data_IF_108806719211
#
_entry.id   IF_108806719211
#
_cell.length_a   1.000
_cell.length_b   1.000
_cell.length_c   1.000
_cell.angle_alpha   90.00
_cell.angle_beta   90.00
_cell.angle_gamma   90.00
#
_symmetry.space_group_name_H-M   'P 1'
#
loop_
_entity.id
_entity.type
_entity.pdbx_description
1 polymer ?
#
# COMPACT_ATOMS: atom_id res chain seq x y z
N UNK A 1 -1.74 -59.76 11.31
CA UNK A 1 -2.94 -59.16 11.50
C UNK A 1 -4.11 -59.73 10.90
N UNK A 2 -4.74 -60.73 11.91
CA UNK A 2 -6.02 -61.45 11.53
C UNK A 2 -6.93 -60.20 10.80
N UNK A 3 -7.65 -60.74 9.11
CA UNK A 3 -8.17 -59.79 8.53
C UNK A 3 -9.32 -59.70 9.15
N UNK A 4 -9.88 -59.88 9.79
CA UNK A 4 -11.48 -59.63 10.24
C UNK A 4 -11.67 -58.71 11.39
N UNK A 5 -10.89 -58.67 11.79
CA UNK A 5 -11.86 -58.17 13.68
C UNK A 5 -12.45 -56.73 13.42
N UNK A 6 -11.94 -56.14 12.51
CA UNK A 6 -12.47 -54.32 12.36
C UNK A 6 -13.29 -54.02 11.19
N UNK A 7 -14.05 -55.40 10.28
CA UNK A 7 -14.63 -55.06 9.38
C UNK A 7 -15.65 -53.84 9.10
N UNK A 8 -16.39 -53.75 10.00
CA UNK A 8 -17.34 -52.55 10.48
C UNK A 8 -16.82 -51.28 10.91
N UNK A 9 -16.08 -51.17 11.89
CA UNK A 9 -14.92 -49.92 11.72
C UNK A 9 -14.08 -49.30 10.37
N UNK A 10 -13.79 -50.42 9.94
CA UNK A 10 -13.50 -49.98 8.34
C UNK A 10 -14.03 -49.07 7.80
N UNK A 11 -15.47 -49.75 7.65
CA UNK A 11 -16.52 -48.81 6.86
C UNK A 11 -16.70 -47.79 7.41
N UNK A 12 -16.69 -47.45 8.70
CA UNK A 12 -16.77 -46.18 9.36
C UNK A 12 -15.67 -45.09 9.16
N UNK A 13 -14.91 -45.81 9.06
CA UNK A 13 -13.41 -44.91 8.77
C UNK A 13 -13.53 -44.89 7.43
N UNK A 14 -13.63 -45.52 6.18
CA UNK A 14 -13.32 -45.07 5.05
C UNK A 14 -14.61 -43.93 4.79
N UNK A 15 -16.23 -44.08 5.15
CA UNK A 15 -17.29 -42.83 5.04
C UNK A 15 -16.51 -41.54 6.14
N UNK A 16 -15.71 -41.72 6.98
CA UNK A 16 -15.30 -40.39 7.91
C UNK A 16 -14.14 -39.94 6.40
N UNK A 17 -13.39 -40.45 5.98
CA UNK A 17 -12.30 -40.49 4.77
C UNK A 17 -13.00 -39.33 3.78
N UNK A 18 -14.14 -40.11 3.22
CA UNK A 18 -14.95 -39.18 2.23
C UNK A 18 -15.44 -38.08 2.55
N UNK A 19 -16.16 -37.76 3.94
CA UNK A 19 -16.63 -36.88 4.44
C UNK A 19 -15.62 -35.83 4.54
N UNK A 20 -14.53 -36.07 4.51
CA UNK A 20 -13.35 -34.87 4.24
C UNK A 20 -13.30 -33.90 3.40
N UNK A 21 -13.73 -34.55 2.19
CA UNK A 21 -13.89 -33.85 0.98
C UNK A 21 -15.25 -33.15 0.95
N UNK A 22 -15.23 -31.92 1.94
CA UNK A 22 -16.60 -31.53 2.32
C UNK A 22 -16.64 -30.81 0.46
N UNK A 23 -17.72 -30.31 -0.21
CA UNK A 23 -18.44 -29.96 -1.31
C UNK A 23 -18.14 -29.37 -2.43
N UNK A 24 -16.33 -30.07 -2.77
CA UNK A 24 -15.58 -29.10 -3.71
C UNK A 24 -15.80 -30.14 -4.77
N UNK A 25 -16.56 -30.00 -5.87
CA UNK A 25 -16.28 -31.12 -7.00
C UNK A 25 -14.53 -30.60 -7.16
N UNK A 26 -13.84 -31.69 -7.24
CA UNK A 26 -12.20 -31.87 -7.47
C UNK A 26 -12.02 -31.86 -9.02
N UNK A 27 -11.87 -30.84 -9.35
CA UNK A 27 -11.51 -30.20 -10.91
C UNK A 27 -9.97 -29.69 -10.24
N UNK A 28 -8.73 -30.84 -10.17
CA UNK A 28 -7.73 -30.29 -10.39
C UNK A 28 -6.90 -29.92 -9.57
N UNK A 29 -7.47 -29.93 -8.47
CA UNK A 29 -6.47 -29.79 -6.47
C UNK A 29 -6.73 -28.39 -6.20
N UNK A 30 -7.52 -27.64 -6.72
CA UNK A 30 -7.80 -26.67 -6.38
C UNK A 30 -9.07 -26.35 -5.80
N UNK A 31 -9.66 -26.15 -4.46
CA UNK A 31 -11.37 -25.88 -3.91
C UNK A 31 -11.74 -24.69 -4.52
N UNK A 32 -12.07 -24.93 -5.68
CA UNK A 32 -13.04 -23.40 -6.38
C UNK A 32 -14.18 -23.64 -5.57
N UNK A 33 -14.60 -23.14 -4.56
CA UNK A 33 -15.99 -23.16 -4.06
C UNK A 33 -16.66 -22.33 -5.14
N UNK A 34 -17.75 -23.04 -6.16
CA UNK A 34 -18.41 -22.22 -7.14
C UNK A 34 -18.80 -21.22 -6.68
N UNK A 35 -19.79 -21.24 -5.66
CA UNK A 35 -20.16 -20.30 -4.52
C UNK A 35 -19.69 -19.05 -4.09
N UNK A 36 -18.50 -19.00 -4.39
CA UNK A 36 -16.96 -17.81 -3.67
C UNK A 36 -17.21 -17.04 -4.99
N UNK A 37 -17.24 -17.16 -6.55
CA UNK A 37 -17.01 -16.82 -7.43
C UNK A 37 -17.89 -15.55 -7.97
N UNK A 38 -19.13 -15.33 -7.07
CA UNK A 38 -20.09 -14.77 -7.83
C UNK A 38 -20.00 -13.19 -6.61
N UNK A 39 -19.42 -13.04 -5.76
CA UNK A 39 -19.36 -11.77 -5.53
C UNK A 39 -17.87 -11.60 -4.86
N UNK A 40 -16.67 -10.63 -6.07
CA UNK A 40 -16.05 -9.58 -5.56
C UNK A 40 -16.58 -8.40 -5.54
N UNK A 41 -17.88 -8.74 -4.69
CA UNK A 41 -18.37 -7.08 -4.58
C UNK A 41 -17.86 -6.45 -3.16
N UNK A 42 -17.95 -5.14 -2.85
CA UNK A 42 -17.76 -4.14 -2.29
C UNK A 42 -18.59 -4.59 -1.22
N UNK A 43 -17.64 -4.23 0.22
CA UNK A 43 -18.67 -4.38 1.52
C UNK A 43 -20.01 -3.37 1.38
N UNK A 44 -19.85 -2.57 0.91
CA UNK A 44 -21.27 -1.64 0.85
C UNK A 44 -22.32 -2.28 0.13
N UNK A 45 -21.93 -2.71 -1.10
CA UNK A 45 -23.20 -3.71 -1.79
C UNK A 45 -23.55 -5.00 -1.08
N UNK A 46 -22.11 -5.80 -0.42
CA UNK A 46 -23.04 -6.39 0.43
C UNK A 46 -24.09 -6.24 1.92
N UNK A 47 -23.70 -4.98 2.30
CA UNK A 47 -24.64 -4.59 3.18
C UNK A 47 -26.00 -4.09 2.53
N UNK A 48 -25.78 -3.49 1.77
CA UNK A 48 -26.94 -3.08 1.09
C UNK A 48 -27.91 -4.29 0.12
N UNK A 49 -27.75 -5.13 0.11
CA UNK A 49 -28.09 -6.85 -0.11
C UNK A 49 -28.99 -7.35 0.93
N UNK A 50 -28.24 -6.84 1.75
CA UNK A 50 -28.82 -7.65 3.58
C UNK A 50 -29.57 -6.59 3.64
N UNK A 51 -30.02 -5.55 3.77
CA UNK A 51 -30.66 -4.71 4.33
C UNK A 51 -31.51 -4.73 3.18
N UNK A 52 -32.08 -4.86 2.11
CA UNK A 52 -33.32 -5.15 0.59
C UNK A 52 -33.33 -6.33 1.43
N UNK A 53 -32.83 -8.12 2.17
CA UNK A 53 -33.56 -8.77 2.06
C UNK A 53 -34.32 -8.86 3.39
N UNK A 54 -33.47 -8.26 4.60
CA UNK A 54 -34.10 -7.89 6.38
C UNK A 54 -35.65 -7.48 6.16
N UNK A 55 -35.57 -6.48 5.02
CA UNK A 55 -36.81 -5.84 4.63
C UNK A 55 -37.99 -6.39 4.04
N UNK A 56 -37.72 -7.21 2.89
CA UNK A 56 -38.19 -8.08 2.30
C UNK A 56 -38.96 -9.46 2.97
N UNK A 57 -38.10 -9.73 4.45
CA UNK A 57 -38.50 -10.93 4.86
C UNK A 57 -39.24 -10.22 6.17
N UNK A 58 -38.51 -9.01 6.76
CA UNK A 58 -40.15 -8.85 7.50
C UNK A 58 -41.24 -8.30 7.19
N UNK A 59 -41.13 -8.07 6.16
CA UNK A 59 -42.51 -7.72 5.15
C UNK A 59 -43.60 -8.73 4.47
N UNK A 60 -43.06 -10.04 5.21
CA UNK A 60 -43.90 -11.55 4.73
C UNK A 60 -43.16 -12.10 3.02
N UNK A 61 -42.30 -11.09 2.53
CA UNK A 61 -42.45 -11.48 1.21
C UNK A 61 -42.16 -10.34 -0.11
N UNK A 62 -42.22 -10.66 -1.05
CA UNK A 62 -42.20 -9.37 -1.56
C UNK A 62 -43.35 -9.13 -2.19
N UNK A 63 -44.52 -9.32 -2.26
CA UNK A 63 -46.02 -9.41 -2.61
C UNK A 63 -46.43 -8.48 -1.64
N UNK A 64 -45.82 -8.18 -0.26
CA UNK A 64 -46.87 -7.45 0.66
C UNK A 64 -45.82 -5.90 0.96
N UNK A 65 -44.66 -6.21 -0.41
CA UNK A 65 -44.17 -4.75 -0.17
C UNK A 65 -44.88 -3.77 -1.13
N UNK A 66 -45.35 -2.46 -0.48
CA UNK A 66 -45.84 -1.62 -1.25
C UNK A 66 -45.10 -0.46 -1.88
N UNK A 67 -45.25 0.08 -3.12
CA UNK A 67 -44.15 0.64 -3.73
C UNK A 67 -44.93 1.64 -3.45
N UNK A 68 -43.86 2.83 -2.70
CA UNK A 68 -44.12 4.24 -2.65
C UNK A 68 -43.88 4.88 -3.71
N UNK A 69 -44.07 6.21 -3.91
CA UNK A 69 -43.60 7.11 -5.11
C UNK A 69 -42.26 7.59 -4.51
N UNK A 70 -41.97 7.45 -3.42
CA UNK A 70 -40.26 7.65 -3.24
C UNK A 70 -39.39 7.12 -3.62
N UNK A 71 -39.69 5.49 -3.50
CA UNK A 71 -39.02 3.95 -4.12
C UNK A 71 -38.88 4.78 -5.52
N UNK A 72 -40.02 4.82 -5.98
CA UNK A 72 -39.71 4.94 -7.76
C UNK A 72 -38.80 6.30 -8.12
N UNK A 73 -38.93 7.26 -7.10
CA UNK A 73 -37.91 8.47 -7.55
C UNK A 73 -36.83 8.09 -7.35
N UNK A 74 -36.44 7.52 -6.21
CA UNK A 74 -35.02 6.48 -5.75
C UNK A 74 -34.73 6.20 -7.12
N UNK A 75 -35.45 4.64 -7.48
CA UNK A 75 -34.70 3.68 -8.22
C UNK A 75 -34.36 4.81 -9.42
N UNK A 76 -35.46 5.36 -9.94
CA UNK A 76 -34.84 6.75 -11.08
C UNK A 76 -33.72 7.40 -11.16
N UNK A 77 -33.53 7.71 -9.85
CA UNK A 77 -32.30 8.47 -9.88
C UNK A 77 -31.05 8.05 -9.43
N UNK A 78 -30.91 6.51 -9.26
CA UNK A 78 -29.76 5.22 -8.50
C UNK A 78 -28.51 5.50 -10.06
N UNK A 79 -28.72 5.79 -11.33
CA UNK A 79 -28.08 6.06 -12.48
C UNK A 79 -27.09 7.41 -11.97
N UNK A 80 -27.85 8.48 -12.03
CA UNK A 80 -27.32 9.60 -11.78
C UNK A 80 -26.53 9.39 -10.20
N UNK A 81 -26.48 9.25 -9.10
CA UNK A 81 -26.07 8.84 -8.05
C UNK A 81 -25.11 8.08 -8.42
N UNK A 82 -25.07 7.35 -8.92
CA UNK A 82 -23.86 6.17 -9.01
C UNK A 82 -22.71 6.90 -10.21
N UNK A 83 -23.01 7.65 -11.18
CA UNK A 83 -22.18 8.67 -12.23
C UNK A 83 -21.51 9.13 -10.75
N UNK A 84 -21.75 10.33 -10.06
CA UNK A 84 -21.71 11.39 -9.20
C UNK A 84 -20.78 10.59 -8.34
N UNK A 85 -21.18 9.31 -7.86
CA UNK A 85 -19.89 8.78 -6.94
C UNK A 85 -19.18 7.81 -7.41
N UNK A 86 -19.12 7.48 -8.67
CA UNK A 86 -17.87 7.19 -9.77
C UNK A 86 -16.32 8.63 -10.21
N UNK A 87 -16.94 9.26 -9.61
CA UNK A 87 -16.64 11.45 -10.26
C UNK A 87 -15.93 11.60 -8.96
N UNK A 88 -16.47 11.14 -7.63
CA UNK A 88 -16.01 11.30 -7.01
C UNK A 88 -14.90 10.19 -6.28
N UNK A 89 -15.25 9.09 -6.58
CA UNK A 89 -13.88 8.18 -6.58
C UNK A 89 -12.60 8.92 -7.18
N UNK A 90 -12.63 9.10 -8.58
CA UNK A 90 -11.82 9.60 -9.54
C UNK A 90 -11.38 10.86 -8.51
N UNK A 91 -12.09 11.81 -8.06
CA UNK A 91 -11.36 12.75 -7.50
C UNK A 91 -10.95 12.25 -6.33
N UNK A 92 -11.40 11.72 -5.62
CA UNK A 92 -10.15 11.17 -4.61
C UNK A 92 -8.86 10.17 -4.36
N UNK A 93 -8.72 9.76 -5.49
CA UNK A 93 -7.36 9.54 -6.31
C UNK A 93 -6.66 10.26 -6.84
N UNK A 94 -7.05 11.11 -7.28
CA UNK A 94 -6.14 12.48 -8.27
C UNK A 94 -5.65 12.34 -7.28
N UNK A 95 -6.53 13.43 -5.80
CA UNK A 95 -6.25 14.01 -4.81
C UNK A 95 -5.37 12.95 -4.03
N UNK A 96 -5.41 12.39 -3.46
CA UNK A 96 -4.35 11.41 -2.71
C UNK A 96 -3.38 10.97 -4.05
N UNK A 97 -3.40 10.78 -4.85
CA UNK A 97 -1.75 10.71 -5.80
C UNK A 97 -1.04 12.30 -5.45
N UNK A 98 -1.40 13.09 -5.82
CA UNK A 98 -1.05 14.52 -5.94
C UNK A 98 -0.58 15.12 -4.15
N UNK A 99 -1.32 14.23 -3.37
CA UNK A 99 -0.20 14.33 -2.11
C UNK A 99 0.03 13.84 -1.53
N UNK A 100 0.44 12.17 -1.94
CA UNK A 100 1.20 11.82 -2.18
C UNK A 100 2.69 12.01 -2.91
N UNK A 101 2.58 12.81 -4.45
CA UNK A 101 3.98 13.61 -4.98
C UNK A 101 4.17 14.52 -4.41
N UNK A 102 3.72 15.40 -3.54
CA UNK A 102 3.78 16.54 -3.04
C UNK A 102 4.87 16.10 -1.32
N UNK A 103 4.69 15.19 -0.75
CA UNK A 103 5.15 14.67 0.07
C UNK A 103 6.35 14.04 -0.30
N UNK A 104 6.48 13.57 -1.36
CA UNK A 104 7.76 12.72 -2.08
C UNK A 104 8.87 13.76 -1.87
N UNK A 105 8.34 15.14 -3.00
CA UNK A 105 8.86 15.74 -3.22
C UNK A 105 9.56 16.91 -1.87
N UNK A 106 8.87 16.73 -0.65
CA UNK A 106 8.98 17.76 0.23
C UNK A 106 9.97 16.66 1.02
N UNK A 107 9.84 15.54 1.03
CA UNK A 107 10.93 14.36 1.69
C UNK A 107 12.21 14.63 1.38
N UNK A 108 12.08 14.93 -0.45
CA UNK A 108 13.50 15.06 -1.08
C UNK A 108 14.17 16.38 -0.53
N UNK A 109 13.49 17.66 -0.34
CA UNK A 109 13.97 18.40 -0.71
C UNK A 109 14.56 18.80 1.18
N UNK A 110 13.42 18.28 2.25
CA UNK A 110 14.42 17.58 3.02
C UNK A 110 15.60 16.68 2.99
N UNK A 111 16.11 15.88 2.55
CA UNK A 111 17.38 14.86 2.10
C UNK A 111 18.21 15.99 1.73
N UNK A 112 17.78 16.56 1.02
CA UNK A 112 19.38 17.55 0.16
C UNK A 112 19.57 18.59 1.02
N UNK A 113 18.53 19.05 1.02
CA UNK A 113 18.48 19.94 2.60
C UNK A 113 19.83 19.50 3.83
N UNK A 114 19.39 18.21 4.19
CA UNK A 114 20.74 17.67 5.39
C UNK A 114 21.72 17.57 4.92
N UNK A 115 21.65 16.69 3.44
CA UNK A 115 23.29 16.76 2.85
C UNK A 115 24.04 17.54 2.38
N UNK A 116 23.17 18.56 2.22
CA UNK A 116 23.71 20.19 1.92
C UNK A 116 24.78 20.46 3.12
N UNK A 117 23.99 20.26 4.41
CA UNK A 117 24.09 21.01 5.62
C UNK A 117 25.50 19.90 6.10
N UNK A 118 25.22 18.88 5.72
CA UNK A 118 26.45 17.80 6.03
C UNK A 118 27.60 18.27 5.38
N UNK A 119 27.68 18.16 4.00
CA UNK A 119 28.64 18.83 3.08
C UNK A 119 28.99 20.22 3.41
N UNK A 120 28.79 21.18 3.81
CA UNK A 120 29.15 22.39 4.77
C UNK A 120 29.87 21.71 5.85
N UNK A 121 29.16 21.10 6.72
CA UNK A 121 30.48 20.98 8.10
C UNK A 121 31.73 20.07 7.72
N UNK A 122 31.41 19.28 6.71
CA UNK A 122 32.39 18.49 6.10
C UNK A 122 33.54 19.75 5.69
N UNK A 123 33.03 20.34 4.81
CA UNK A 123 34.19 21.39 4.13
C UNK A 123 35.12 22.48 5.63
N UNK A 124 33.78 22.76 6.45
CA UNK A 124 34.43 23.60 7.34
C UNK A 124 35.73 23.12 8.11
N UNK A 125 35.13 21.72 8.52
CA UNK A 125 36.38 20.59 9.14
C UNK A 125 37.54 20.45 8.42
N UNK A 126 37.46 20.15 7.33
CA UNK A 126 38.45 20.29 6.81
C UNK A 126 39.55 21.70 6.47
N UNK A 127 38.66 22.40 6.64
CA UNK A 127 39.29 24.14 6.29
C UNK A 127 39.97 24.20 7.99
N UNK A 128 39.24 23.88 9.12
CA UNK A 128 40.32 23.87 10.12
C UNK A 128 41.30 23.21 9.92
N UNK A 129 41.42 21.59 9.83
CA UNK A 129 42.36 20.89 9.43
C UNK A 129 44.16 21.36 8.73
N UNK A 130 43.18 21.78 7.54
CA UNK A 130 44.22 22.06 6.81
C UNK A 130 44.87 23.37 7.57
N UNK A 131 44.21 24.52 8.61
CA UNK A 131 44.67 25.34 8.32
C UNK A 131 45.63 25.39 9.87
N UNK A 132 45.25 24.51 10.85
CA UNK A 132 45.91 23.57 11.74
C UNK A 132 47.62 22.69 11.48
N UNK A 133 47.33 22.45 9.86
CA UNK A 133 48.53 21.58 9.09
C UNK A 133 49.40 22.92 8.52
N UNK A 134 48.36 23.99 8.24
CA UNK A 134 49.48 24.96 7.69
C UNK A 134 49.73 25.71 8.97
N UNK A 135 49.56 25.84 9.75
CA UNK A 135 50.25 26.36 11.61
C UNK A 135 51.33 25.61 12.33
N UNK A 136 51.10 23.86 11.87
CA UNK A 136 52.12 23.36 12.71
C UNK A 136 52.91 23.10 11.79
N UNK A 137 53.17 22.95 10.44
CA UNK A 137 53.92 22.96 9.24
C UNK A 137 55.69 23.44 9.51
N UNK A 138 56.35 22.48 10.01
CA UNK A 138 57.89 23.17 10.04
C UNK A 138 58.76 22.46 8.71
N UNK A 139 58.46 21.76 7.94
CA UNK A 139 58.74 21.27 6.58
C UNK A 139 57.70 21.07 5.63
N UNK A 140 58.46 21.33 4.49
CA UNK A 140 57.46 21.15 2.98
C UNK A 140 56.55 20.35 2.66
N UNK A 141 57.03 19.28 3.34
CA UNK A 141 56.34 17.89 2.98
C UNK A 141 54.30 18.26 4.09
N UNK A 142 54.81 19.29 5.32
CA UNK A 142 53.30 19.47 5.50
C UNK A 142 52.33 20.15 4.99
N UNK A 143 53.32 21.43 4.31
CA UNK A 143 52.69 22.78 3.45
C UNK A 143 52.09 21.93 2.31
N UNK A 144 52.37 21.28 1.37
CA UNK A 144 52.35 20.29 0.50
C UNK A 144 50.90 19.64 0.79
N UNK A 145 50.75 18.86 1.65
CA UNK A 145 49.60 18.32 2.37
C UNK A 145 48.28 19.31 2.55
N UNK A 146 48.46 19.95 3.43
CA UNK A 146 47.86 21.35 3.29
C UNK A 146 47.17 22.04 2.01
N UNK A 147 48.08 22.33 1.64
CA UNK A 147 48.05 22.60 -0.19
C UNK A 147 47.00 21.96 -1.04
N UNK A 148 47.03 20.50 -1.11
CA UNK A 148 46.30 19.01 -1.09
C UNK A 148 44.53 19.54 -1.14
N UNK A 149 44.87 19.48 0.32
CA UNK A 149 43.45 19.45 1.37
C UNK A 149 42.76 20.73 0.71
N UNK A 150 43.32 21.99 0.43
CA UNK A 150 42.72 23.11 0.24
C UNK A 150 42.39 23.54 -0.88
N UNK A 151 43.46 22.16 -2.13
CA UNK A 151 42.50 22.35 -3.48
C UNK A 151 41.24 21.35 -3.38
N UNK A 152 41.15 20.37 -2.80
CA UNK A 152 40.06 19.13 -2.65
C UNK A 152 39.04 19.98 -2.04
N UNK A 153 39.31 20.92 -1.09
CA UNK A 153 37.98 22.01 -0.81
C UNK A 153 37.61 22.41 -1.76
N UNK A 154 38.39 23.29 -2.44
CA UNK A 154 37.82 24.18 -3.34
C UNK A 154 36.95 23.37 -4.51
N UNK A 155 37.60 21.90 -4.67
CA UNK A 155 36.59 21.17 -5.91
C UNK A 155 35.22 20.88 -5.02
N UNK A 156 35.30 20.55 -3.93
CA UNK A 156 34.06 20.35 -2.80
C UNK A 156 33.03 21.49 -2.49
N UNK A 157 33.24 22.56 -2.96
CA UNK A 157 32.55 24.18 -2.50
C UNK A 157 32.50 24.19 -4.15
N UNK A 158 32.63 24.08 -4.99
CA UNK A 158 32.32 24.22 -6.51
C UNK A 158 31.18 23.46 -6.83
N UNK A 159 31.57 21.91 -6.70
CA UNK A 159 30.45 21.26 -5.93
C UNK A 159 28.74 21.49 -5.51
N UNK A 160 29.40 22.36 -4.40
CA UNK A 160 28.02 22.96 -3.64
C UNK A 160 27.79 23.92 -4.14
N UNK A 161 28.06 24.90 -4.94
CA UNK A 161 27.79 25.74 -5.78
C UNK A 161 26.76 25.65 -6.61
N UNK A 162 27.13 24.27 -7.76
CA UNK A 162 26.18 23.84 -8.26
C UNK A 162 24.98 23.04 -8.09
N UNK A 163 24.69 22.75 -6.64
CA UNK A 163 23.55 22.30 -5.80
C UNK A 163 22.46 23.67 -5.59
N UNK A 164 22.93 24.99 -5.77
CA UNK A 164 22.31 26.30 -5.70
C UNK A 164 21.45 26.40 -7.11
N UNK A 165 20.56 26.21 -7.19
CA UNK A 165 19.45 26.78 -8.48
C UNK A 165 18.79 27.95 -7.71
#
# INVERSE_FOLDING_TARGET
FEGNKFTKLWSVFKIVFILSHGQASVERGFSINKNIEVENLNEVSYVSQRIVYDHVKQSGGIHLINITKELRISATSVHSKYRLFLEEQRAKEIAANDTKERKLESNFLITLRKNKSLLEKEIAEMECKASELAEQARDFSLLTKSNDMRKAISEKTEQLKKFKL
#
